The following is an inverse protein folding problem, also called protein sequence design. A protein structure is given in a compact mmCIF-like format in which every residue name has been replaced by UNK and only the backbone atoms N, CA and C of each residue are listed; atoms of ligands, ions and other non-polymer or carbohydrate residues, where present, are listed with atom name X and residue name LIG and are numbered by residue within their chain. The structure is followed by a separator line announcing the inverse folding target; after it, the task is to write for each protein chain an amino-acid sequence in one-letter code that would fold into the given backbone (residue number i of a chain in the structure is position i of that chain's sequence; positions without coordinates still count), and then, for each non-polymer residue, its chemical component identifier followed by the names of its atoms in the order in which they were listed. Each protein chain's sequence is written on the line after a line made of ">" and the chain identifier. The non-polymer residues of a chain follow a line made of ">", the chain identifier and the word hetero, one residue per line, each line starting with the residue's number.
data_IF_906392983885
#
_entry.id   IF_906392983885
#
_cell.length_a   1.000
_cell.length_b   1.000
_cell.length_c   1.000
_cell.angle_alpha   90.00
_cell.angle_beta   90.00
_cell.angle_gamma   90.00
#
_symmetry.space_group_name_H-M   'P 1'
#
loop_
_entity.id
_entity.type
_entity.pdbx_description
1 polymer ?
#
# COMPACT_ATOMS: atom_id res chain seq x y z
N UNK A 1 -14.76 8.84 7.76
CA UNK A 1 -13.84 8.58 7.54
C UNK A 1 -13.40 7.17 6.64
N UNK A 2 -12.85 7.57 5.25
CA UNK A 2 -12.68 6.44 4.67
C UNK A 2 -11.29 5.55 4.91
N UNK A 3 -11.45 4.36 4.36
CA UNK A 3 -10.40 3.21 4.84
C UNK A 3 -9.12 3.60 4.04
N UNK A 4 -8.22 3.57 4.56
CA UNK A 4 -6.91 3.96 4.06
C UNK A 4 -5.96 2.93 3.65
N UNK A 5 -5.43 2.42 2.78
CA UNK A 5 -4.58 1.85 2.55
C UNK A 5 -3.10 1.58 2.67
N UNK A 6 -2.38 0.42 3.84
CA UNK A 6 -1.04 0.78 3.73
C UNK A 6 -0.21 -0.15 2.93
N UNK A 7 0.51 0.43 2.18
CA UNK A 7 1.62 -0.51 1.02
C UNK A 7 2.95 -0.20 1.50
N UNK A 8 3.52 -1.50 1.25
CA UNK A 8 4.94 -1.60 1.47
C UNK A 8 5.91 -2.82 0.58
N UNK A 9 6.49 -2.93 0.53
CA UNK A 9 7.47 -4.22 -0.55
C UNK A 9 8.48 -2.41 -1.64
N UNK A 10 8.95 -3.36 -2.07
CA UNK A 10 10.05 -2.73 -3.14
C UNK A 10 9.62 -1.76 -4.15
N UNK A 11 8.03 -1.90 -4.66
CA UNK A 11 7.06 -1.46 -5.72
C UNK A 11 6.70 -0.06 -4.83
N UNK A 12 6.42 -0.16 -3.70
CA UNK A 12 6.11 1.39 -2.84
C UNK A 12 7.13 2.27 -2.83
N UNK A 13 8.61 2.07 -2.87
CA UNK A 13 9.27 3.02 -3.08
C UNK A 13 9.16 4.08 -4.50
N UNK A 14 8.22 2.97 -5.49
CA UNK A 14 7.99 4.37 -6.39
C UNK A 14 6.58 5.50 -6.47
N UNK A 15 7.02 6.70 -6.11
CA UNK A 15 5.61 7.66 -5.94
C UNK A 15 4.71 7.51 -6.97
N UNK A 16 5.15 7.33 -8.45
CA UNK A 16 4.20 7.17 -9.52
C UNK A 16 3.23 6.31 -9.64
N UNK A 17 4.19 4.71 -8.93
CA UNK A 17 2.83 3.80 -9.22
C UNK A 17 2.37 3.79 -7.60
N UNK A 18 2.77 4.72 -6.17
CA UNK A 18 1.91 4.46 -5.48
C UNK A 18 0.29 5.77 -5.54
N UNK A 19 0.80 7.04 -6.42
CA UNK A 19 -0.05 7.76 -6.78
C UNK A 19 -0.99 6.82 -7.79
N UNK A 20 -0.44 6.18 -8.41
CA UNK A 20 -1.50 5.86 -9.63
C UNK A 20 -2.54 4.38 -8.74
N UNK A 21 -1.70 4.12 -7.72
CA UNK A 21 -2.78 3.19 -6.99
C UNK A 21 -3.71 3.96 -6.32
N UNK A 22 -3.50 5.05 -5.10
CA UNK A 22 -4.48 5.91 -4.78
C UNK A 22 -5.71 6.38 -5.93
N UNK A 23 -4.99 6.54 -7.24
CA UNK A 23 -6.09 7.60 -8.35
C UNK A 23 -7.05 6.22 -8.58
N UNK A 24 -6.76 5.20 -8.92
CA UNK A 24 -7.56 3.60 -9.20
C UNK A 24 -8.27 3.50 -8.41
N UNK A 25 -7.58 3.65 -7.11
CA UNK A 25 -8.20 2.96 -5.54
C UNK A 25 -9.66 3.87 -5.31
N UNK A 26 -9.35 4.81 -6.04
CA UNK A 26 -10.56 6.26 -5.21
C UNK A 26 -10.28 6.36 -3.64
N UNK A 27 -8.90 6.09 -3.18
CA UNK A 27 -8.77 5.82 -1.56
C UNK A 27 -7.32 6.25 -0.85
N UNK A 28 -6.73 7.00 -0.06
CA UNK A 28 -5.66 7.54 0.31
C UNK A 28 -4.63 5.89 0.51
N UNK A 29 -3.46 6.54 -0.03
CA UNK A 29 -2.39 4.92 0.15
C UNK A 29 -1.28 5.33 1.03
N UNK A 30 -1.13 4.82 2.02
CA UNK A 30 -0.09 4.84 3.04
C UNK A 30 1.03 4.15 2.56
N UNK A 31 2.30 4.85 2.33
CA UNK A 31 3.40 4.10 2.57
C UNK A 31 5.04 4.40 3.98
N UNK A 32 4.87 3.59 4.56
CA UNK A 32 5.54 3.87 5.69
C UNK A 32 7.10 4.28 5.39
N UNK A 33 7.40 5.09 6.29
CA UNK A 33 9.53 4.98 6.23
C UNK A 33 10.32 3.40 6.71
N UNK A 34 9.65 2.25 6.83
CA UNK A 34 10.58 0.81 6.31
C UNK A 34 9.66 0.13 5.53
N UNK A 35 10.42 -0.12 4.35
CA UNK A 35 9.46 -0.56 3.38
C UNK A 35 9.51 -2.40 3.21
N UNK A 36 10.79 -2.45 3.84
CA UNK A 36 11.05 -4.11 3.96
C UNK A 36 9.67 -4.44 5.49
N UNK A 37 8.45 -4.56 5.72
CA UNK A 37 7.67 -4.73 6.98
C UNK A 37 7.79 -6.39 6.82
N UNK A 38 7.74 -7.32 5.57
CA UNK A 38 8.20 -8.36 6.00
C UNK A 38 9.47 -8.94 6.56
N UNK A 39 10.50 -8.04 6.64
CA UNK A 39 11.68 -8.81 7.31
C UNK A 39 11.58 -8.15 8.88
N UNK A 40 10.74 -7.00 8.49
CA UNK A 40 11.07 -5.97 9.94
C UNK A 40 9.69 -7.25 11.28
N UNK A 41 8.86 -7.99 10.62
CA UNK A 41 7.55 -8.33 11.56
C UNK A 41 8.74 -9.83 12.25
N UNK A 42 8.99 -10.68 10.67
CA UNK A 42 9.80 -11.92 11.05
C UNK A 42 10.79 -11.68 12.63
N UNK A 43 11.72 -9.68 12.60
CA UNK A 43 12.94 -10.26 13.23
C UNK A 43 12.24 -9.46 14.91
N UNK A 44 10.99 -8.73 14.79
CA UNK A 44 9.89 -8.34 15.95
C UNK A 44 9.86 -9.32 16.62
N UNK A 45 8.80 -10.25 15.98
CA UNK A 45 7.92 -11.49 16.50
C UNK A 45 9.32 -12.17 17.34
N UNK A 46 10.21 -12.31 16.47
CA UNK A 46 11.81 -13.20 16.80
C UNK A 46 12.07 -12.46 18.60
N UNK A 47 12.62 -11.08 18.62
CA UNK A 47 12.39 -10.17 19.29
C UNK A 47 11.98 -10.44 20.84
N UNK A 48 10.39 -9.91 20.16
CA UNK A 48 9.50 -10.51 21.44
C UNK A 48 9.73 -11.53 22.22
N UNK A 49 10.02 -12.76 21.37
CA UNK A 49 9.78 -13.93 22.05
C UNK A 49 10.84 -14.30 23.19
N UNK A 50 11.80 -13.50 22.69
CA UNK A 50 13.29 -13.82 23.55
C UNK A 50 13.50 -12.77 24.53
N UNK A 51 12.32 -11.73 24.82
CA UNK A 51 12.14 -11.06 25.55
C UNK A 51 13.21 -9.47 25.40
N UNK A 52 13.74 -9.27 23.98
CA UNK A 52 14.49 -7.98 23.53
C UNK A 52 13.84 -7.08 22.96
N UNK A 53 12.27 -7.41 22.18
CA UNK A 53 11.42 -6.03 21.78
C UNK A 53 10.30 -6.16 22.82
N UNK A 54 9.58 -4.89 22.78
CA UNK A 54 8.31 -4.95 23.36
C UNK A 54 7.13 -5.72 22.75
N UNK A 55 6.29 -5.75 23.73
CA UNK A 55 4.73 -5.76 23.26
C UNK A 55 4.07 -5.07 21.91
N UNK A 56 2.86 -6.32 21.75
CA UNK A 56 2.57 -5.79 20.48
C UNK A 56 2.19 -4.34 20.65
N UNK A 57 1.66 -3.86 21.49
CA UNK A 57 1.00 -2.03 21.34
C UNK A 57 2.14 -1.45 21.25
N UNK A 58 2.83 -1.31 21.58
CA UNK A 58 4.56 -0.69 21.95
C UNK A 58 5.23 -0.64 20.50
N UNK A 59 5.38 -2.27 19.65
CA UNK A 59 5.60 -1.88 18.47
C UNK A 59 4.57 -1.46 17.26
N UNK A 60 3.35 -1.82 17.66
CA UNK A 60 2.28 -0.49 16.34
C UNK A 60 1.89 0.51 16.25
N UNK A 61 2.80 1.10 17.53
CA UNK A 61 3.01 2.32 17.77
C UNK A 61 4.57 3.01 17.09
N UNK A 62 5.58 1.99 17.00
CA UNK A 62 6.34 2.34 16.06
C UNK A 62 6.44 2.60 14.60
N UNK A 63 5.21 2.24 14.23
CA UNK A 63 4.62 2.19 12.73
C UNK A 63 5.28 4.30 12.46
N UNK A 64 5.73 4.44 11.77
CA UNK A 64 6.14 5.75 11.19
C UNK A 64 5.41 6.06 9.67
N UNK A 65 4.47 6.89 9.15
CA UNK A 65 4.23 7.21 7.98
C UNK A 65 5.06 8.24 7.17
N UNK A 66 6.08 7.91 5.76
CA UNK A 66 6.10 8.59 5.20
C UNK A 66 5.67 9.19 4.61
N UNK A 67 4.95 8.96 3.92
CA UNK A 67 4.22 9.94 3.11
C UNK A 67 2.69 9.24 2.67
N UNK A 68 1.65 10.03 2.51
CA UNK A 68 -0.15 9.57 1.81
C UNK A 68 -0.06 10.10 0.41
N UNK A 69 -0.59 9.52 -0.37
CA UNK A 69 -0.93 9.54 -1.65
C UNK A 69 -2.22 9.85 -1.66
N UNK A 70 -3.24 11.40 -1.84
CA UNK A 70 -4.41 11.43 -2.25
C UNK A 70 -4.89 11.12 -3.53
N UNK A 71 -6.21 10.70 -3.81
CA UNK A 71 -6.30 10.48 -4.75
C UNK A 71 -6.71 12.27 -5.35
N UNK A 72 -5.94 11.81 -6.90
CA UNK A 72 -5.54 13.59 -7.80
C UNK A 72 -6.43 12.83 -9.40
N UNK A 73 -6.71 12.03 -9.30
CA UNK A 73 -7.45 11.41 -10.92
C UNK A 73 -9.15 11.82 -11.24
N UNK A 74 -9.21 12.22 -11.76
CA UNK A 74 -10.77 12.50 -11.96
C UNK A 74 -11.60 11.44 -11.92
N UNK A 75 -12.86 11.29 -11.71
CA UNK A 75 -13.61 10.08 -12.15
C UNK A 75 -14.07 10.04 -12.99
N UNK A 76 -14.26 10.74 -14.09
CA UNK A 76 -14.31 10.31 -15.58
C UNK A 76 -12.85 9.67 -16.07
N UNK A 77 -11.41 10.48 -16.17
CA UNK A 77 -10.23 9.66 -16.28
C UNK A 77 -10.14 8.18 -15.65
N UNK A 78 -10.67 8.10 -14.10
CA UNK A 78 -10.20 6.83 -13.64
C UNK A 78 -11.42 5.85 -14.55
N UNK A 79 -12.39 6.51 -14.75
CA UNK A 79 -13.84 5.46 -14.93
C UNK A 79 -12.93 4.89 -16.66
N UNK A 80 -12.89 5.76 -17.61
CA UNK A 80 -12.27 5.12 -18.97
C UNK A 80 -11.22 4.43 -18.75
N UNK A 81 -10.15 4.97 -17.93
CA UNK A 81 -9.26 3.91 -18.10
C UNK A 81 -9.49 2.92 -17.52
N UNK A 82 -10.40 2.21 -16.48
CA UNK A 82 -10.70 1.05 -15.68
C UNK A 82 -11.35 0.68 -16.86
N UNK A 83 -12.26 1.12 -17.89
CA UNK A 83 -13.52 0.40 -18.60
C UNK A 83 -11.83 -0.24 -20.16
N UNK A 84 -10.96 0.67 -20.43
CA UNK A 84 -9.52 0.04 -21.20
C UNK A 84 -9.00 -1.45 -20.41
N UNK A 85 -8.89 -1.17 -18.97
CA UNK A 85 -8.35 -2.13 -18.26
C UNK A 85 -9.12 -3.49 -18.44
N UNK A 86 -10.31 -3.19 -18.34
CA UNK A 86 -11.41 -4.91 -18.28
C UNK A 86 -11.72 -5.25 -19.84
N UNK A 87 -11.66 -4.11 -20.62
CA UNK A 87 -11.63 -5.06 -22.27
C UNK A 87 -10.63 -5.89 -22.04
N UNK A 88 -9.36 -5.09 -21.99
CA UNK A 88 -7.77 -5.60 -22.16
C UNK A 88 -7.60 -6.88 -21.16
N UNK A 89 -8.18 -6.92 -20.32
CA UNK A 89 -8.20 -8.41 -19.25
C UNK A 89 -9.57 -9.46 -20.04
N UNK A 90 -10.55 -8.97 -20.70
CA UNK A 90 -11.26 -9.90 -21.36
C UNK A 90 -10.92 -10.39 -22.39
N UNK A 91 -9.90 -9.49 -23.15
CA UNK A 91 -9.47 -9.90 -24.39
C UNK A 91 -8.36 -10.99 -24.34
N UNK A 92 -7.84 -11.17 -23.13
CA UNK A 92 -6.31 -11.96 -22.60
C UNK A 92 -6.94 -13.54 -21.78
N UNK A 93 -8.35 -13.24 -21.78
CA UNK A 93 -9.15 -14.21 -21.30
C UNK A 93 -10.30 -14.68 -21.95
N UNK A 94 -10.33 -14.54 -23.54
CA UNK A 94 -10.81 -14.81 -24.55
C UNK A 94 -9.62 -16.31 -25.12
N UNK A 95 -10.44 -17.67 -25.04
CA UNK A 95 -9.39 -18.34 -25.96
C UNK A 95 -8.94 -18.26 -27.64
#
# INVERSE_FOLDING_TARGET
>A
QGTVLRADGGMAASDWTMQCLADFLAAPVDRPHVLETTALGAAYLAGMHCGFYPGLDEFAALWRLERRFEPAMSDADRDAKYAGWKDAVRRTLTP
#
